data_IF_510711134556
#
_entry.id   IF_510711134556
#
_cell.length_a   1.000
_cell.length_b   1.000
_cell.length_c   1.000
_cell.angle_alpha   90.00
_cell.angle_beta   90.00
_cell.angle_gamma   90.00
#
_symmetry.space_group_name_H-M   'P 1'
#
loop_
_entity.id
_entity.type
_entity.pdbx_description
1 polymer ?
#
# COMPACT_ATOMS: atom_id res chain seq x y z
N UNK A 1 -20.47 2.62 -20.27
CA UNK A 1 -19.35 3.75 -19.76
C UNK A 1 -18.08 2.88 -19.21
N UNK A 2 -16.91 2.82 -19.69
CA UNK A 2 -16.19 1.97 -19.81
C UNK A 2 -15.52 2.91 -18.44
N UNK A 3 -15.34 1.71 -17.01
CA UNK A 3 -14.23 1.96 -16.00
C UNK A 3 -12.54 1.75 -16.64
N UNK A 4 -12.06 2.71 -16.57
CA UNK A 4 -10.65 2.64 -17.14
C UNK A 4 -9.65 2.02 -16.06
N UNK A 5 -10.59 1.83 -14.91
CA UNK A 5 -9.62 0.90 -13.68
C UNK A 5 -10.17 -0.42 -14.31
N UNK A 6 -10.46 -0.83 -14.35
CA UNK A 6 -11.32 -2.09 -15.67
C UNK A 6 -10.44 -2.82 -16.33
N UNK A 7 -9.40 -1.63 -16.84
CA UNK A 7 -8.36 -2.19 -18.08
C UNK A 7 -7.27 -3.13 -17.73
N UNK A 8 -7.36 -4.03 -17.92
CA UNK A 8 -6.16 -5.43 -17.56
C UNK A 8 -4.98 -5.19 -18.02
N UNK A 9 -4.04 -5.17 -16.95
CA UNK A 9 -2.67 -4.70 -17.45
C UNK A 9 -1.66 -5.83 -16.99
N UNK A 10 -0.52 -5.43 -17.94
CA UNK A 10 0.82 -6.36 -17.32
C UNK A 10 1.70 -5.23 -17.08
N UNK A 11 2.31 -5.21 -16.11
CA UNK A 11 3.25 -3.69 -15.38
C UNK A 11 4.18 -4.72 -14.43
N UNK A 12 5.29 -3.93 -15.33
CA UNK A 12 7.07 -4.13 -14.45
C UNK A 12 7.46 -2.97 -14.17
N UNK A 13 7.42 -2.73 -13.04
CA UNK A 13 7.94 -2.06 -12.03
C UNK A 13 9.49 -1.82 -11.97
N UNK A 14 9.78 -0.36 -13.31
CA UNK A 14 11.67 -0.98 -13.26
C UNK A 14 12.07 0.18 -12.33
N UNK A 15 12.81 -0.56 -11.27
CA UNK A 15 14.03 -0.17 -10.16
C UNK A 15 14.74 1.33 -10.37
N UNK A 16 14.94 1.62 -11.54
CA UNK A 16 15.85 2.98 -11.52
C UNK A 16 14.98 4.38 -11.41
N UNK A 17 13.48 4.30 -10.98
CA UNK A 17 12.41 4.94 -11.12
C UNK A 17 11.26 4.89 -10.40
N UNK A 18 11.18 3.27 -9.86
CA UNK A 18 9.98 3.24 -9.05
C UNK A 18 10.48 2.31 -7.85
N UNK A 19 10.72 3.00 -6.81
CA UNK A 19 11.78 2.57 -5.25
C UNK A 19 10.57 2.54 -4.30
N UNK A 20 9.36 2.89 -4.30
CA UNK A 20 8.99 3.24 -2.86
C UNK A 20 7.42 2.41 -3.44
N UNK A 21 6.38 2.28 -2.56
CA UNK A 21 4.86 1.97 -3.27
C UNK A 21 4.32 3.18 -3.54
N UNK A 22 4.66 4.57 -2.74
CA UNK A 22 3.87 5.69 -3.81
C UNK A 22 4.52 5.72 -5.31
N UNK A 23 5.93 5.42 -5.64
CA UNK A 23 6.06 5.21 -7.14
C UNK A 23 5.27 4.33 -7.84
N UNK A 24 5.23 3.16 -7.38
CA UNK A 24 4.12 2.32 -7.77
C UNK A 24 3.03 2.45 -8.12
N UNK A 25 2.26 2.99 -7.79
CA UNK A 25 0.64 3.76 -7.16
C UNK A 25 0.92 4.65 -8.33
N UNK A 26 1.66 5.51 -8.41
CA UNK A 26 1.94 6.71 -9.35
C UNK A 26 2.07 6.09 -10.86
N UNK A 27 3.29 5.46 -10.90
CA UNK A 27 3.24 4.81 -12.36
C UNK A 27 2.24 3.82 -13.18
N UNK A 28 1.47 2.93 -11.85
CA UNK A 28 0.27 2.48 -12.41
C UNK A 28 -0.75 3.42 -12.87
N UNK A 29 -1.39 4.45 -12.26
CA UNK A 29 -2.09 5.36 -12.56
C UNK A 29 -1.72 6.34 -13.98
N UNK A 30 -0.22 6.16 -14.19
CA UNK A 30 -0.01 6.90 -15.68
C UNK A 30 -1.05 6.71 -17.02
N UNK A 31 -1.43 5.47 -17.00
CA UNK A 31 -1.81 4.41 -17.74
C UNK A 31 -3.28 4.78 -17.84
N UNK A 32 -3.93 4.81 -16.52
CA UNK A 32 -5.37 5.32 -16.26
C UNK A 32 -5.99 6.38 -16.11
N UNK A 33 -4.92 7.65 -16.42
CA UNK A 33 -5.35 8.99 -16.34
C UNK A 33 -5.93 9.60 -15.01
N UNK A 34 -5.62 9.04 -13.77
CA UNK A 34 -6.14 8.62 -12.37
C UNK A 34 -4.51 9.42 -11.80
N UNK A 35 -5.07 10.75 -10.79
CA UNK A 35 -3.58 11.18 -9.66
C UNK A 35 -3.60 10.51 -8.47
N UNK A 36 -3.00 10.40 -8.02
CA UNK A 36 -3.71 10.50 -6.75
C UNK A 36 -3.39 11.60 -5.49
N UNK A 37 -4.48 12.07 -5.25
CA UNK A 37 -4.89 13.39 -4.57
C UNK A 37 -4.73 13.50 -2.59
N UNK A 38 -5.01 12.24 -2.51
CA UNK A 38 -5.28 12.46 -0.49
C UNK A 38 -4.53 10.77 0.19
N UNK A 39 -4.45 11.05 0.85
CA UNK A 39 -4.63 9.89 2.01
C UNK A 39 -3.85 10.16 3.38
N UNK A 40 -4.59 9.10 4.25
CA UNK A 40 -4.54 9.54 5.45
C UNK A 40 -3.54 9.46 5.91
N UNK A 41 -2.60 9.25 7.50
CA UNK A 41 -1.49 9.69 7.63
C UNK A 41 -0.61 8.04 7.73
N UNK A 42 -1.59 7.23 7.96
CA UNK A 42 -1.25 6.01 8.36
C UNK A 42 -0.56 5.33 6.27
N UNK A 43 -1.84 5.77 5.60
CA UNK A 43 -1.43 4.91 3.79
C UNK A 43 -0.07 6.29 3.90
N UNK A 44 -0.05 6.98 4.14
CA UNK A 44 1.37 7.85 3.89
C UNK A 44 2.60 7.12 4.46
N UNK A 45 2.65 6.61 5.55
CA UNK A 45 4.02 5.83 6.14
C UNK A 45 3.87 4.84 5.22
N UNK A 46 2.75 3.83 4.74
CA UNK A 46 2.93 2.82 3.72
C UNK A 46 3.91 3.30 2.46
N UNK A 47 2.68 4.24 1.71
CA UNK A 47 3.37 4.70 0.57
C UNK A 47 4.58 5.07 0.41
N UNK A 48 5.48 5.33 1.74
CA UNK A 48 7.03 5.43 2.07
C UNK A 48 7.68 4.54 1.82
N UNK A 49 6.93 3.05 2.07
CA UNK A 49 7.64 1.84 2.02
C UNK A 49 8.15 1.43 0.72
N UNK A 50 9.50 0.56 0.68
CA UNK A 50 10.10 0.77 -0.29
C UNK A 50 9.22 -0.52 -0.74
N UNK A 51 9.31 -0.80 -2.14
CA UNK A 51 8.21 -1.73 -2.81
C UNK A 51 8.89 -2.88 -2.70
N UNK A 52 8.29 -4.00 -2.16
CA UNK A 52 8.99 -5.23 -2.40
C UNK A 52 9.20 -5.55 -3.58
N UNK A 53 10.43 -6.66 -3.61
CA UNK A 53 10.61 -7.50 -4.70
C UNK A 53 9.31 -8.51 -5.38
N UNK A 54 8.65 -9.03 -4.52
CA UNK A 54 7.27 -9.46 -4.89
C UNK A 54 6.51 -9.08 -5.50
N UNK A 55 6.65 -7.41 -5.50
CA UNK A 55 5.53 -7.12 -5.88
C UNK A 55 6.45 -6.71 -7.68
N UNK A 56 7.29 -6.34 -7.81
CA UNK A 56 7.79 -6.10 -9.16
C UNK A 56 7.22 -5.90 -10.43
N UNK A 57 6.25 -8.15 -10.67
CA UNK A 57 5.98 -8.06 -11.76
C UNK A 57 4.41 -8.04 -11.35
N UNK A 58 3.69 -7.53 -11.60
CA UNK A 58 2.61 -7.75 -11.33
C UNK A 58 1.31 -8.26 -12.82
N UNK A 59 0.47 -8.94 -12.78
CA UNK A 59 -0.77 -9.00 -14.06
C UNK A 59 -0.29 -10.59 -14.45
N UNK A 60 -1.43 -10.96 -15.31
CA UNK A 60 -2.61 -9.95 -16.20
C UNK A 60 -3.32 -9.63 -14.96
N UNK A 61 -3.96 -8.69 -14.11
CA UNK A 61 -4.98 -7.91 -13.62
C UNK A 61 -5.73 -6.67 -14.21
N UNK A 62 -6.97 -6.46 -13.34
CA UNK A 62 -7.74 -5.13 -13.74
C UNK A 62 -6.93 -4.35 -12.90
N UNK A 63 -6.43 -2.67 -13.50
CA UNK A 63 -5.55 -1.89 -12.42
C UNK A 63 -5.77 -2.09 -11.79
N UNK A 64 -7.40 -1.06 -11.27
CA UNK A 64 -7.90 -1.57 -9.40
C UNK A 64 -7.02 -2.80 -8.93
N UNK A 65 -7.37 -4.32 -8.77
CA UNK A 65 -6.95 -5.35 -8.31
C UNK A 65 -5.38 -4.75 -8.30
N UNK A 66 -4.43 -4.55 -9.23
CA UNK A 66 -3.11 -4.38 -9.10
C UNK A 66 -2.99 -3.36 -8.21
N UNK A 67 -3.85 -2.17 -7.80
CA UNK A 67 -3.46 -1.21 -6.74
C UNK A 67 -3.58 -1.84 -5.44
N UNK A 68 -4.80 -2.72 -5.26
CA UNK A 68 -5.32 -2.86 -4.23
C UNK A 68 -4.24 -3.92 -3.44
N UNK A 69 -3.25 -4.62 -4.00
CA UNK A 69 -2.19 -5.69 -3.78
C UNK A 69 -1.07 -4.75 -3.61
N UNK A 70 -1.04 -3.64 -4.10
CA UNK A 70 0.48 -2.64 -3.77
C UNK A 70 -0.54 -2.14 -2.22
N UNK A 71 -1.75 -1.51 -2.08
CA UNK A 71 -1.64 -0.79 -0.99
C UNK A 71 -2.27 -1.98 0.19
N UNK A 72 -2.64 -3.18 -0.22
CA UNK A 72 -3.01 -4.34 0.67
C UNK A 72 -4.34 -4.03 1.88
N UNK A 73 -4.98 -4.90 1.84
CA UNK A 73 -6.09 -5.33 2.95
C UNK A 73 -6.43 -3.94 4.03
N UNK A 74 -5.49 -3.94 4.66
CA UNK A 74 -6.09 -2.53 5.60
C UNK A 74 -6.01 -1.12 4.97
N UNK A 75 -6.56 -1.14 4.27
CA UNK A 75 -6.61 0.11 3.33
C UNK A 75 -7.58 -0.28 2.18
N UNK A 76 -8.89 1.22 2.21
CA UNK A 76 -9.38 1.04 0.91
C UNK A 76 -8.81 2.44 0.16
N UNK A 77 -9.24 1.96 -1.29
CA UNK A 77 -8.82 2.73 -2.51
C UNK A 77 -10.47 3.75 -2.64
N UNK A 78 -10.26 4.41 -2.45
CA UNK A 78 -11.81 5.35 -3.24
C UNK A 78 -10.96 6.28 -4.46
N UNK A 79 -11.90 6.22 -5.68
CA UNK A 79 -11.59 6.61 -6.98
C UNK A 79 -13.12 8.06 -7.23
N UNK A 80 -12.66 8.95 -7.76
CA UNK A 80 -13.61 10.16 -8.44
C UNK A 80 -13.20 9.70 -9.74
N UNK A 81 -14.19 9.12 -10.60
CA UNK A 81 -14.10 9.49 -11.86
C UNK A 81 -14.41 10.67 -12.49
N UNK A 82 -15.38 11.59 -11.66
CA UNK A 82 -15.55 13.22 -12.46
C UNK A 82 -13.92 13.61 -11.86
N UNK A 83 -13.43 13.86 -10.93
CA UNK A 83 -12.63 14.39 -10.61
C UNK A 83 -10.70 13.48 -11.93
N UNK A 84 -11.25 12.67 -11.62
CA UNK A 84 -9.95 11.69 -12.50
C UNK A 84 -8.90 11.60 -11.06
N UNK A 85 -8.77 11.17 -9.75
CA UNK A 85 -8.56 11.66 -8.48
C UNK A 85 -9.17 10.21 -7.98
N UNK A 86 -7.90 9.66 -7.11
CA UNK A 86 -7.62 8.60 -6.39
C UNK A 86 -7.16 8.65 -4.28
N UNK A 87 -7.88 8.07 -3.72
CA UNK A 87 -7.69 8.64 -2.53
C UNK A 87 -7.34 7.05 -1.55
N UNK A 88 -6.50 7.06 -0.82
CA UNK A 88 -6.40 5.84 0.13
C UNK A 88 -6.61 6.10 1.21
N UNK A 89 -7.66 5.00 2.26
CA UNK A 89 -7.71 5.67 3.77
C UNK A 89 -7.66 4.37 4.41
N UNK A 90 -7.12 4.35 5.83
CA UNK A 90 -7.43 3.02 6.54
C UNK A 90 -8.85 2.70 6.44
N UNK A 91 -9.31 1.38 6.59
CA UNK A 91 -10.16 0.80 6.82
C UNK A 91 -10.81 0.86 8.85
N UNK A 92 -12.04 0.50 8.81
CA UNK A 92 -12.39 0.88 10.35
C UNK A 92 -11.37 -0.46 10.88
N UNK A 93 -11.69 -1.83 10.27
CA UNK A 93 -11.09 -2.91 10.84
C UNK A 93 -8.79 -2.63 10.38
N UNK A 94 -8.50 -2.12 9.68
CA UNK A 94 -7.02 -1.19 9.81
C UNK A 94 -7.28 -0.86 11.01
N UNK A 95 -7.70 0.45 11.35
CA UNK A 95 -7.62 1.44 12.17
C UNK A 95 -7.82 0.83 13.49
N UNK A 96 -8.70 -0.23 13.77
CA UNK A 96 -9.09 -1.41 14.70
C UNK A 96 -7.59 -1.78 15.22
N UNK A 97 -7.01 -2.33 13.64
CA UNK A 97 -5.39 -3.44 14.19
C UNK A 97 -4.70 -2.56 14.76
N UNK A 98 -4.37 -1.05 14.07
CA UNK A 98 -3.61 -0.20 14.40
C UNK A 98 -3.38 0.58 15.84
N UNK A 99 -4.66 0.77 16.29
CA UNK A 99 -4.92 0.94 17.46
C UNK A 99 -4.65 -0.43 18.52
N UNK A 100 -4.65 -1.13 18.69
CA UNK A 100 -4.67 -2.39 18.97
C UNK A 100 -3.43 -2.94 18.83
N UNK A 101 -2.49 -2.31 17.90
CA UNK A 101 -0.76 -2.56 17.89
C UNK A 101 -0.15 -1.14 18.42
N UNK A 102 -1.02 -0.22 18.57
CA UNK A 102 -0.36 1.48 19.46
C UNK A 102 -0.43 0.52 20.80
N UNK A 103 -1.57 -0.16 21.43
CA UNK A 103 -1.98 -0.25 22.90
C UNK A 103 -0.79 -1.55 23.40
N UNK A 104 -0.42 -2.24 22.67
CA UNK A 104 0.55 -3.57 22.89
C UNK A 104 1.82 -2.61 23.27
N UNK A 105 2.15 -2.87 24.02
CA UNK A 105 3.80 -2.57 24.47
C UNK A 105 4.36 -3.26 23.33
N UNK A 106 5.88 -2.80 22.90
CA UNK A 106 6.96 -3.95 22.00
C UNK A 106 7.15 -4.77 23.60
N UNK A 107 6.97 -6.10 23.11
CA UNK A 107 7.53 -7.24 23.61
C UNK A 107 9.15 -6.98 23.42
N UNK A 108 10.04 -5.78 24.33
CA UNK A 108 11.28 -6.10 24.32
C UNK A 108 11.60 -7.59 24.06
N UNK A 109 12.72 -7.95 23.80
CA UNK A 109 13.54 -8.93 23.38
C UNK A 109 13.59 -9.20 25.12
N UNK A 110 13.00 -10.49 25.68
CA UNK A 110 13.71 -10.94 27.24
C UNK A 110 14.84 -11.44 26.88
N UNK A 111 15.81 -11.02 26.74
CA UNK A 111 17.20 -11.74 27.11
C UNK A 111 17.23 -11.97 28.00
N UNK A 112 16.85 -13.01 28.30
CA UNK A 112 17.42 -14.26 29.18
C UNK A 112 18.97 -14.63 29.21
N UNK A 113 19.67 -13.85 29.99
CA UNK A 113 21.09 -14.36 30.30
C UNK A 113 21.06 -14.23 31.77
N UNK A 114 20.63 -15.68 32.60
CA UNK A 114 21.78 -16.06 33.44
C UNK A 114 22.49 -15.43 34.16
N UNK A 115 21.70 -16.06 35.71
CA UNK A 115 22.42 -16.10 36.93
C UNK A 115 22.84 -17.18 36.70
N UNK A 116 24.13 -17.38 37.29
CA UNK A 116 25.30 -18.68 37.98
C UNK A 116 25.33 -17.85 39.34
N UNK A 117 24.57 -18.73 40.18
CA UNK A 117 24.38 -18.91 41.78
C UNK A 117 26.39 -18.91 42.03
N UNK A 118 25.87 -18.45 43.39
CA UNK A 118 26.91 -18.44 44.04
C UNK A 118 28.68 -17.52 44.76
#
# INVERSE_FOLDING_TARGET
MTDPMAVVATVHFPREHVRTVRDAVAFLLLRTGFRLESTDLAASALLDMPLPESHRDLGPYPARAILEVLVGPPYRVQISLVDRTLSIGLTDEGSNAERVAAVRPPLAPQAAALEPLK
#
